data_IF_863400077447
#
_entry.id   IF_863400077447
#
_cell.length_a   1.000
_cell.length_b   1.000
_cell.length_c   1.000
_cell.angle_alpha   90.00
_cell.angle_beta   90.00
_cell.angle_gamma   90.00
#
_symmetry.space_group_name_H-M   'P 1'
#
loop_
_entity.id
_entity.type
_entity.pdbx_description
1 polymer ?
#
# COMPACT_ATOMS: atom_id res chain seq x y z
N UNK A 1 5.05 10.59 -31.71
CA UNK A 1 4.21 9.25 -31.82
C UNK A 1 5.30 8.19 -31.22
N UNK A 2 6.62 8.48 -31.14
CA UNK A 2 7.67 7.30 -30.96
C UNK A 2 6.80 6.59 -28.76
N UNK A 3 6.92 8.20 -28.11
CA UNK A 3 6.86 7.89 -27.10
C UNK A 3 5.21 7.37 -26.60
N UNK A 4 4.24 6.99 -27.42
CA UNK A 4 3.53 7.06 -27.10
C UNK A 4 3.04 5.58 -27.45
N UNK A 5 3.98 5.01 -28.29
CA UNK A 5 3.85 3.93 -28.56
C UNK A 5 4.68 2.87 -27.79
N UNK A 6 5.88 3.22 -26.50
CA UNK A 6 6.78 3.15 -25.91
C UNK A 6 5.77 2.82 -24.59
N UNK A 7 5.06 3.42 -24.43
CA UNK A 7 4.21 3.60 -23.23
C UNK A 7 3.02 2.75 -23.37
N UNK A 8 2.11 2.68 -24.26
CA UNK A 8 1.25 1.27 -24.81
C UNK A 8 2.25 0.02 -24.69
N UNK A 9 3.57 -0.23 -25.18
CA UNK A 9 4.23 -1.48 -25.04
C UNK A 9 4.42 -1.70 -23.54
N UNK A 10 4.76 -0.64 -22.67
CA UNK A 10 4.92 -1.00 -21.39
C UNK A 10 3.64 -1.64 -20.85
N UNK A 11 2.62 -0.97 -20.80
CA UNK A 11 0.90 -0.89 -20.11
C UNK A 11 1.14 -2.49 -20.67
N UNK A 12 1.04 -2.73 -21.87
CA UNK A 12 1.03 -4.13 -22.48
C UNK A 12 1.72 -5.15 -22.30
N UNK A 13 2.70 -4.84 -21.88
CA UNK A 13 3.77 -6.10 -20.89
C UNK A 13 3.82 -5.95 -19.53
N UNK A 14 3.41 -4.92 -19.09
CA UNK A 14 2.91 -4.98 -17.38
C UNK A 14 1.43 -5.74 -17.55
N UNK A 15 0.37 -5.32 -18.61
CA UNK A 15 -0.13 -6.63 -18.03
C UNK A 15 -0.64 -7.65 -18.01
N UNK A 16 0.40 -8.23 -19.35
CA UNK A 16 0.56 -9.41 -19.52
C UNK A 16 1.34 -10.41 -18.50
N UNK A 17 2.66 -9.27 -17.80
CA UNK A 17 2.98 -10.04 -16.63
C UNK A 17 1.88 -10.31 -15.40
N UNK A 18 1.42 -10.08 -15.37
CA UNK A 18 0.26 -10.05 -14.14
C UNK A 18 -0.69 -11.57 -14.56
N UNK A 19 -1.06 -10.76 -16.21
CA UNK A 19 -2.08 -12.60 -16.75
C UNK A 19 -1.30 -13.36 -16.72
N UNK A 20 -0.19 -13.22 -16.90
CA UNK A 20 1.00 -14.57 -17.23
C UNK A 20 1.01 -15.29 -15.68
N UNK A 21 1.19 -14.16 -14.75
CA UNK A 21 1.58 -14.70 -13.34
C UNK A 21 0.31 -15.38 -12.45
N UNK A 22 -1.39 -14.85 -13.23
CA UNK A 22 -2.16 -15.50 -12.41
C UNK A 22 -2.78 -17.03 -13.22
N UNK A 23 -2.09 -17.10 -14.68
CA UNK A 23 -2.38 -18.15 -15.36
C UNK A 23 -1.64 -19.13 -15.40
N UNK A 24 -0.32 -18.85 -14.77
CA UNK A 24 0.94 -19.84 -14.22
C UNK A 24 -0.04 -20.11 -12.86
N UNK A 25 -0.33 -19.56 -11.81
CA UNK A 25 -0.90 -20.15 -10.40
C UNK A 25 -1.99 -21.14 -10.87
N UNK A 26 -2.90 -21.07 -11.34
CA UNK A 26 -4.02 -21.50 -11.70
C UNK A 26 -3.56 -23.26 -12.44
N UNK A 27 -2.70 -22.95 -13.68
CA UNK A 27 -1.70 -24.00 -13.86
C UNK A 27 -0.68 -24.64 -13.60
N UNK A 28 -0.21 -23.98 -11.86
CA UNK A 28 1.02 -24.71 -11.26
C UNK A 28 0.85 -26.33 -10.78
N UNK A 29 -0.53 -26.79 -10.31
CA UNK A 29 -0.53 -28.03 -9.98
C UNK A 29 -0.91 -28.68 -10.94
N UNK A 30 -1.58 -28.79 -11.58
CA UNK A 30 -1.38 -29.12 -13.31
C UNK A 30 0.06 -29.75 -14.05
N UNK A 31 0.63 -28.47 -14.04
CA UNK A 31 1.72 -28.61 -14.90
C UNK A 31 3.43 -29.79 -13.72
N UNK A 32 2.84 -28.97 -12.84
CA UNK A 32 3.48 -30.10 -11.21
C UNK A 32 3.21 -31.49 -11.23
N UNK A 33 2.01 -32.20 -11.76
CA UNK A 33 1.34 -32.80 -12.04
C UNK A 33 2.30 -33.76 -13.45
N UNK A 34 2.05 -32.97 -14.19
CA UNK A 34 2.58 -33.28 -15.41
C UNK A 34 3.98 -33.82 -15.43
N UNK A 35 4.40 -32.45 -14.99
CA UNK A 35 6.17 -33.06 -14.83
C UNK A 35 6.72 -34.17 -14.11
N UNK A 36 6.07 -34.59 -12.93
CA UNK A 36 6.55 -35.48 -12.76
C UNK A 36 5.67 -36.64 -13.11
N UNK A 37 4.48 -36.99 -13.43
CA UNK A 37 4.05 -38.02 -14.56
C UNK A 37 5.28 -38.93 -15.56
N UNK A 38 6.00 -37.66 -16.22
CA UNK A 38 6.20 -37.45 -17.61
C UNK A 38 7.59 -37.94 -16.71
N UNK A 39 8.73 -37.37 -15.78
CA UNK A 39 9.47 -37.66 -15.03
C UNK A 39 9.57 -39.30 -15.24
N UNK A 40 8.49 -39.81 -14.14
CA UNK A 40 8.37 -41.58 -13.80
C UNK A 40 8.26 -41.88 -15.31
N UNK A 41 7.71 -41.70 -16.30
CA UNK A 41 8.02 -42.14 -17.62
C UNK A 41 8.76 -42.42 -18.14
N UNK A 42 9.99 -41.33 -18.20
CA UNK A 42 10.84 -41.39 -18.90
C UNK A 42 11.90 -42.75 -18.64
N UNK A 43 11.85 -43.43 -17.05
CA UNK A 43 12.48 -44.58 -16.54
C UNK A 43 11.34 -45.95 -17.21
N UNK A 44 10.38 -45.83 -17.25
CA UNK A 44 9.05 -46.64 -17.66
C UNK A 44 9.55 -47.10 -19.42
N UNK A 45 9.66 -46.21 -20.40
CA UNK A 45 9.77 -46.09 -21.79
C UNK A 45 11.11 -46.23 -22.47
N UNK A 46 11.05 -46.65 -23.59
CA UNK A 46 12.42 -47.38 -24.50
C UNK A 46 11.86 -46.66 -25.80
N UNK A 47 13.13 -46.33 -26.24
CA UNK A 47 13.43 -45.54 -27.81
C UNK A 47 12.54 -44.92 -27.90
N UNK A 48 11.38 -43.89 -29.30
CA UNK A 48 10.33 -43.15 -29.54
C UNK A 48 9.64 -42.61 -28.36
N UNK A 49 9.25 -43.13 -27.86
CA UNK A 49 8.23 -42.97 -26.78
C UNK A 49 8.89 -42.30 -25.43
N UNK A 50 10.38 -42.82 -25.10
CA UNK A 50 11.10 -42.27 -24.22
C UNK A 50 11.99 -40.29 -24.57
N UNK A 51 11.97 -40.31 -25.76
CA UNK A 51 12.00 -39.19 -26.40
C UNK A 51 10.80 -38.10 -26.24
N UNK A 52 9.87 -38.54 -26.23
CA UNK A 52 8.83 -37.86 -26.17
C UNK A 52 8.27 -37.50 -25.46
N UNK A 53 8.56 -38.53 -23.84
CA UNK A 53 8.60 -38.03 -22.88
C UNK A 53 9.44 -37.39 -22.13
N UNK A 54 10.49 -37.49 -22.45
CA UNK A 54 12.00 -36.35 -22.38
C UNK A 54 11.23 -35.05 -22.96
N UNK A 55 10.61 -34.54 -23.74
CA UNK A 55 10.42 -33.32 -24.56
C UNK A 55 8.83 -32.68 -23.64
N UNK A 56 8.30 -33.31 -23.37
CA UNK A 56 7.00 -33.39 -22.71
C UNK A 56 7.66 -33.08 -20.80
N UNK A 57 8.65 -33.75 -20.58
CA UNK A 57 9.16 -33.31 -19.12
C UNK A 57 9.77 -32.29 -18.93
N UNK A 58 10.88 -31.58 -20.20
CA UNK A 58 11.02 -30.46 -20.16
C UNK A 58 10.15 -29.21 -20.44
N UNK A 59 9.53 -29.47 -21.61
CA UNK A 59 7.79 -28.06 -21.41
C UNK A 59 7.47 -27.85 -20.04
N UNK A 60 7.42 -29.04 -19.41
CA UNK A 60 6.31 -28.73 -18.05
C UNK A 60 7.21 -28.57 -16.84
N UNK A 61 8.38 -28.81 -16.86
CA UNK A 61 8.80 -28.42 -15.73
C UNK A 61 10.15 -27.08 -16.07
N UNK A 62 10.00 -26.67 -17.08
CA UNK A 62 10.25 -25.67 -17.51
C UNK A 62 9.32 -24.26 -17.01
N UNK A 63 7.57 -24.67 -17.51
CA UNK A 63 7.21 -23.33 -16.36
C UNK A 63 6.84 -23.83 -15.29
N UNK A 64 7.06 -25.08 -14.37
CA UNK A 64 6.88 -24.96 -12.95
C UNK A 64 8.75 -24.15 -12.63
N UNK A 65 9.58 -23.97 -12.85
CA UNK A 65 10.65 -23.15 -12.55
C UNK A 65 10.32 -21.91 -13.23
N UNK A 66 9.44 -21.70 -14.07
CA UNK A 66 9.28 -20.30 -14.01
C UNK A 66 8.22 -19.51 -13.09
N UNK A 67 7.51 -20.38 -12.51
CA UNK A 67 6.56 -19.97 -11.50
C UNK A 67 6.72 -19.73 -10.10
N UNK A 68 7.89 -20.78 -9.76
CA UNK A 68 8.69 -20.95 -8.44
C UNK A 68 9.58 -19.67 -8.26
N UNK A 69 10.20 -19.34 -9.58
CA UNK A 69 10.99 -18.28 -9.44
C UNK A 69 10.29 -17.01 -9.56
N UNK A 70 9.09 -16.95 -9.94
CA UNK A 70 8.17 -15.63 -9.61
C UNK A 70 8.11 -15.91 -8.73
N UNK A 71 7.19 -17.02 -7.69
CA UNK A 71 7.11 -16.77 -6.19
C UNK A 71 8.12 -16.49 -5.33
N UNK A 72 9.38 -16.83 -5.49
CA UNK A 72 10.25 -16.88 -4.88
C UNK A 72 10.63 -15.06 -4.42
N UNK A 73 10.34 -14.30 -5.73
CA UNK A 73 10.63 -12.89 -6.31
C UNK A 73 9.83 -12.33 -5.09
N UNK A 74 8.35 -12.64 -5.35
CA UNK A 74 7.40 -12.38 -4.27
C UNK A 74 7.54 -12.30 -3.37
N UNK A 75 7.78 -13.28 -2.90
CA UNK A 75 8.33 -14.01 -1.19
C UNK A 75 8.78 -12.85 -0.72
N UNK A 76 10.29 -12.59 -1.32
CA UNK A 76 11.69 -11.21 -1.20
C UNK A 76 11.20 -10.25 -1.21
N UNK A 77 9.89 -9.97 -1.54
CA UNK A 77 9.74 -8.49 -1.89
C UNK A 77 8.44 -8.29 -0.38
N UNK A 78 7.95 -9.28 -0.34
CA UNK A 78 6.81 -9.44 1.22
C UNK A 78 8.00 -9.14 2.36
N UNK A 79 8.69 -9.84 2.47
CA UNK A 79 9.37 -9.99 3.39
C UNK A 79 10.48 -8.58 3.43
N UNK A 80 10.86 -7.76 2.40
CA UNK A 80 11.33 -6.71 2.14
C UNK A 80 10.32 -5.55 2.62
N UNK A 81 9.19 -5.47 2.32
CA UNK A 81 8.31 -4.79 3.09
C UNK A 81 7.85 -4.81 4.41
N UNK A 82 8.13 -6.21 5.11
CA UNK A 82 7.52 -6.36 6.38
C UNK A 82 8.79 -5.97 7.56
N UNK A 83 10.53 -5.97 6.63
CA UNK A 83 11.65 -5.44 7.08
C UNK A 83 11.91 -3.81 7.99
N UNK A 84 10.91 -2.83 7.03
CA UNK A 84 10.21 -1.37 6.93
C UNK A 84 8.67 -1.11 7.18
N UNK A 85 9.06 -2.02 9.03
CA UNK A 85 7.56 -1.75 9.36
C UNK A 85 7.87 -0.33 10.11
N UNK A 86 7.02 1.00 9.75
CA UNK A 86 6.90 1.90 10.22
C UNK A 86 5.76 2.69 10.07
N UNK A 87 5.09 3.59 11.06
CA UNK A 87 4.00 4.00 11.42
C UNK A 87 4.83 5.47 10.65
N UNK A 88 3.79 6.17 9.51
CA UNK A 88 4.45 7.10 8.69
C UNK A 88 3.20 7.94 8.70
N UNK A 89 3.14 9.15 8.35
CA UNK A 89 2.50 10.37 8.68
C UNK A 89 2.15 11.22 7.43
N UNK A 90 0.99 10.98 6.66
CA UNK A 90 1.07 12.08 5.47
C UNK A 90 0.17 12.87 5.59
N UNK A 91 0.57 14.43 5.70
CA UNK A 91 -0.61 15.71 5.69
C UNK A 91 -0.28 16.55 4.53
N UNK A 92 -1.56 17.50 4.26
CA UNK A 92 -1.77 18.26 3.65
C UNK A 92 -2.88 18.68 3.15
N UNK A 93 -3.18 19.68 2.39
CA UNK A 93 -4.43 20.76 2.56
C UNK A 93 -5.63 19.37 2.09
N UNK A 94 -6.76 19.89 2.17
CA UNK A 94 -8.14 19.54 1.47
C UNK A 94 -7.69 19.66 0.16
N UNK A 95 -7.89 18.43 -0.71
CA UNK A 95 -7.79 18.29 -1.96
C UNK A 95 -6.29 17.82 -2.74
N UNK A 96 -5.25 17.80 -2.20
CA UNK A 96 -3.91 18.03 -1.66
C UNK A 96 -3.49 16.41 -2.99
N UNK A 97 -4.55 15.20 -2.91
CA UNK A 97 -4.38 13.83 -3.58
C UNK A 97 -4.01 12.66 -1.88
N UNK A 98 -4.36 13.35 -0.66
CA UNK A 98 -3.91 12.47 0.36
C UNK A 98 -4.93 10.51 -0.09
N UNK A 99 -6.32 11.02 0.00
CA UNK A 99 -7.12 9.87 -0.47
C UNK A 99 -6.30 8.94 -1.66
N UNK A 100 -5.99 9.92 -2.46
CA UNK A 100 -5.72 9.13 -4.10
C UNK A 100 -3.68 8.40 -3.58
N UNK A 101 -3.47 9.07 -2.69
CA UNK A 101 -1.84 8.36 -1.85
C UNK A 101 -2.39 7.50 -1.60
N UNK A 102 -3.67 7.30 -0.04
CA UNK A 102 -4.00 6.31 0.50
C UNK A 102 -4.28 4.76 -0.77
N UNK A 103 -4.88 5.21 -1.39
CA UNK A 103 -5.81 4.62 -2.67
C UNK A 103 -4.38 3.83 -3.12
N UNK A 104 -3.26 4.21 -3.64
CA UNK A 104 -2.01 3.99 -4.42
C UNK A 104 -1.24 2.90 -3.18
N UNK A 105 -0.79 3.32 -2.24
CA UNK A 105 -0.71 2.07 -1.33
C UNK A 105 -1.08 0.97 -1.13
N UNK A 106 -2.43 1.09 -0.44
CA UNK A 106 -3.46 0.04 -1.03
C UNK A 106 -3.09 -0.91 -1.94
N UNK A 107 -3.28 -0.43 -3.16
CA UNK A 107 -3.03 -1.31 -4.54
C UNK A 107 -1.50 -1.99 -4.64
N UNK A 108 -0.99 -1.05 -3.95
CA UNK A 108 0.74 -1.79 -3.75
C UNK A 108 0.71 -3.19 -2.97
N UNK A 109 0.63 -2.81 -1.68
CA UNK A 109 -0.21 -3.51 -0.70
C UNK A 109 -0.58 -5.10 -1.19
N UNK A 110 -2.01 -5.00 -2.04
CA UNK A 110 -3.07 -5.69 -2.32
C UNK A 110 -1.98 -6.90 -3.26
N UNK A 111 -1.17 -5.63 -3.95
CA UNK A 111 -0.35 -6.53 -5.31
C UNK A 111 0.71 -7.69 -4.81
N UNK A 112 0.86 -7.48 -3.24
CA UNK A 112 1.98 -8.35 -2.69
C UNK A 112 1.04 -9.43 -2.17
N UNK A 113 -0.22 -9.33 -1.85
CA UNK A 113 -1.43 -10.07 -1.07
C UNK A 113 -1.21 -10.03 0.34
N UNK A 114 -0.74 -8.80 0.80
CA UNK A 114 -0.62 -8.36 1.52
C UNK A 114 -2.47 -7.66 2.25
N UNK A 115 -3.14 -8.12 3.19
CA UNK A 115 -4.23 -7.39 3.52
C UNK A 115 -4.21 -5.95 3.96
N UNK A 116 -5.04 -5.41 3.82
CA UNK A 116 -4.99 -4.10 4.21
C UNK A 116 -6.41 -3.86 4.91
N UNK A 117 -6.33 -2.81 5.80
CA UNK A 117 -7.86 -2.24 6.58
C UNK A 117 -7.65 -0.83 6.32
N UNK A 118 -8.47 -0.41 6.43
CA UNK A 118 -8.57 1.19 6.14
C UNK A 118 -10.16 1.68 6.53
N UNK A 119 -10.28 2.87 7.09
CA UNK A 119 -11.28 3.34 7.81
C UNK A 119 -12.05 4.35 6.86
N UNK A 120 -11.84 4.05 5.75
CA UNK A 120 -12.08 5.48 4.33
C UNK A 120 -12.09 3.90 3.30
N UNK A 121 -13.86 4.44 2.36
CA UNK A 121 -13.73 3.37 1.26
C UNK A 121 -12.84 3.04 0.48
N UNK A 122 -11.94 2.11 0.27
CA UNK A 122 -10.82 2.10 -0.92
C UNK A 122 -11.52 0.18 -1.43
N UNK A 123 -11.87 -0.10 -2.64
CA UNK A 123 -11.86 -1.15 -2.89
C UNK A 123 -11.04 -2.45 -2.84
N UNK A 124 -11.69 -3.40 -2.22
CA UNK A 124 -10.27 -4.57 -2.05
C UNK A 124 -9.60 -4.23 -0.62
N UNK A 125 -10.44 -3.02 0.26
CA UNK A 125 -10.03 -3.40 1.55
C UNK A 125 -10.46 -3.64 2.35
N UNK A 126 -10.64 -4.08 3.79
CA UNK A 126 -11.34 -4.40 5.31
C UNK A 126 -11.58 -3.00 5.32
N UNK A 127 -12.72 -2.98 6.31
CA UNK A 127 -13.01 -1.73 6.80
C UNK A 127 -13.02 -2.12 8.40
N UNK A 128 -11.86 -1.08 9.03
CA UNK A 128 -12.04 -1.16 10.17
C UNK A 128 -12.30 0.54 11.01
N UNK A 129 -12.72 0.42 12.03
CA UNK A 129 -12.63 1.85 12.74
C UNK A 129 -11.76 1.48 14.05
N UNK A 130 -11.04 2.78 13.26
CA UNK A 130 -9.43 3.21 14.12
C UNK A 130 -9.97 3.19 16.15
N UNK A 131 -10.73 3.76 16.75
CA UNK A 131 -11.20 3.50 18.16
C UNK A 131 -11.82 2.27 18.38
N UNK A 132 -12.71 1.45 17.65
CA UNK A 132 -13.39 0.61 18.12
C UNK A 132 -12.13 -1.02 18.05
N UNK A 133 -11.58 -1.25 17.12
CA UNK A 133 -11.17 -2.04 16.44
C UNK A 133 -9.35 -2.27 16.88
N UNK A 134 -8.56 -0.65 16.93
CA UNK A 134 -7.23 -0.69 16.98
C UNK A 134 -6.92 -1.10 17.92
N UNK A 135 -5.91 -2.08 18.54
CA UNK A 135 -5.62 -2.65 19.83
C UNK A 135 -6.98 -3.88 20.79
N UNK A 136 -8.18 -3.60 20.09
CA UNK A 136 -8.56 -4.73 20.77
C UNK A 136 -8.62 -6.10 20.04
N UNK A 137 -8.14 -6.17 18.80
CA UNK A 137 -8.48 -7.28 18.01
C UNK A 137 -6.95 -7.07 17.33
N UNK A 138 -6.68 -8.55 17.10
CA UNK A 138 -5.26 -8.66 16.67
C UNK A 138 -5.62 -8.80 15.51
N UNK A 139 -4.22 -7.71 14.88
CA UNK A 139 -4.20 -7.76 13.21
C UNK A 139 -2.71 -8.10 13.15
N UNK A 140 -2.27 -8.56 12.27
CA UNK A 140 -0.97 -8.87 12.01
C UNK A 140 -0.46 -8.72 10.62
N UNK A 141 0.57 -8.51 10.14
CA UNK A 141 1.21 -8.49 8.74
C UNK A 141 0.16 -7.93 7.60
N UNK A 142 -0.26 -6.47 8.29
CA UNK A 142 -0.65 -5.79 7.69
C UNK A 142 -0.34 -4.47 6.75
N UNK A 143 -1.01 -3.76 6.52
CA UNK A 143 -0.98 -2.51 6.08
C UNK A 143 -2.41 -1.84 6.45
N UNK A 144 -2.49 -1.06 7.68
CA UNK A 144 -3.68 -0.31 8.09
C UNK A 144 -3.35 1.54 7.30
N UNK A 145 -4.63 2.04 7.21
CA UNK A 145 -4.61 3.22 6.55
C UNK A 145 -5.90 3.83 7.95
N UNK A 146 -5.63 5.14 7.92
CA UNK A 146 -5.93 5.79 9.03
C UNK A 146 -6.38 7.23 7.96
N UNK A 147 -7.30 7.55 7.29
CA UNK A 147 -7.70 8.83 6.66
C UNK A 147 -8.54 9.88 7.64
N UNK A 148 -8.29 11.38 7.34
CA UNK A 148 -8.58 12.04 8.22
C UNK A 148 -9.09 12.05 10.24
N UNK A 149 -7.87 11.46 10.39
CA UNK A 149 -7.21 11.18 11.57
C UNK A 149 -6.96 12.57 12.59
N UNK A 150 -7.12 13.52 11.85
CA UNK A 150 -7.86 14.82 12.37
C UNK A 150 -8.94 15.31 13.32
N UNK A 151 -9.37 14.66 12.62
CA UNK A 151 -11.50 14.64 12.92
C UNK A 151 -11.79 13.59 13.44
N UNK A 152 -10.64 12.22 13.98
CA UNK A 152 -11.24 11.30 14.23
C UNK A 152 -10.12 11.36 15.94
N UNK A 153 -9.38 12.07 15.83
CA UNK A 153 -7.89 11.92 17.15
C UNK A 153 -7.90 13.45 17.59
N UNK A 154 -8.98 14.26 17.35
CA UNK A 154 -9.07 15.75 17.55
C UNK A 154 -8.61 15.99 19.03
N UNK A 155 -7.32 16.60 19.56
CA UNK A 155 -6.97 17.05 20.81
C UNK A 155 -7.81 17.42 22.17
N UNK A 156 -9.26 17.73 21.41
CA UNK A 156 -9.92 18.28 22.44
C UNK A 156 -10.54 17.50 23.25
N UNK A 157 -10.58 16.43 22.73
CA UNK A 157 -11.16 14.78 23.26
C UNK A 157 -10.41 13.94 23.70
N UNK A 158 -9.36 14.33 23.99
CA UNK A 158 -8.07 13.32 24.48
C UNK A 158 -8.33 12.34 25.46
N UNK A 159 -9.62 12.47 26.43
CA UNK A 159 -10.20 11.84 27.34
C UNK A 159 -10.48 10.71 26.75
N UNK A 160 -11.19 10.43 25.24
CA UNK A 160 -11.47 9.38 24.10
C UNK A 160 -10.13 8.60 24.19
N UNK A 161 -9.07 8.99 24.13
CA UNK A 161 -8.05 7.98 22.98
C UNK A 161 -8.12 6.91 24.12
N UNK A 162 -8.20 5.84 24.03
CA UNK A 162 -8.53 4.16 24.76
C UNK A 162 -6.92 4.01 25.08
N UNK A 163 -6.72 3.31 25.78
CA UNK A 163 -5.10 3.16 26.17
C UNK A 163 -4.78 2.43 25.32
N UNK A 164 -5.92 0.73 24.74
CA UNK A 164 -5.66 0.06 23.70
C UNK A 164 -5.09 1.26 22.18
N UNK A 165 -5.56 1.47 21.90
CA UNK A 165 -5.09 2.30 21.26
C UNK A 165 -3.85 3.06 20.81
N UNK A 166 -3.75 3.44 21.57
CA UNK A 166 -2.05 4.16 22.29
C UNK A 166 -1.05 2.87 22.30
N UNK A 167 -1.68 1.84 22.64
CA UNK A 167 -0.80 0.74 23.38
C UNK A 167 -0.46 0.06 21.62
N UNK A 168 -1.47 -0.36 20.80
CA UNK A 168 -1.25 -0.29 19.33
C UNK A 168 -0.28 0.46 18.13
N UNK A 169 -0.35 1.81 18.94
CA UNK A 169 0.66 3.03 17.99
C UNK A 169 2.00 2.17 18.58
N UNK A 170 1.88 2.49 19.70
CA UNK A 170 3.56 1.86 20.35
C UNK A 170 3.95 0.77 19.76
N UNK A 171 3.30 -0.35 19.74
CA UNK A 171 3.69 -2.09 18.97
C UNK A 171 3.31 -2.27 17.80
N UNK A 172 2.72 -1.45 17.11
CA UNK A 172 2.63 -1.72 15.70
C UNK A 172 3.66 -2.85 14.89
N UNK A 173 5.11 -2.28 15.39
CA UNK A 173 5.84 -3.08 14.94
C UNK A 173 6.35 -4.60 15.36
N UNK A 174 5.45 -4.83 16.48
CA UNK A 174 5.83 -6.03 17.16
C UNK A 174 4.53 -7.11 16.46
N UNK A 175 3.45 -6.95 15.74
CA UNK A 175 2.42 -7.03 15.05
C UNK A 175 2.82 -7.22 13.07
N UNK A 176 3.70 -6.69 13.14
CA UNK A 176 4.44 -6.57 12.33
C UNK A 176 3.24 -5.56 11.16
N UNK A 177 2.63 -4.64 11.34
CA UNK A 177 1.52 -3.39 10.93
C UNK A 177 2.39 -2.51 10.34
N UNK A 178 2.19 -2.09 9.05
CA UNK A 178 2.72 -1.15 8.92
C UNK A 178 1.48 -0.17 8.72
N UNK A 179 1.56 0.91 9.23
CA UNK A 179 0.47 2.62 9.38
C UNK A 179 0.81 3.06 8.81
N UNK A 180 -0.37 3.88 8.32
CA UNK A 180 -0.33 5.05 7.28
C UNK A 180 -1.25 5.89 7.86
N UNK A 181 -0.90 7.09 8.10
CA UNK A 181 -2.04 7.97 9.16
C UNK A 181 -2.08 9.17 7.67
N UNK A 182 -3.18 9.80 7.51
CA UNK A 182 -3.54 11.17 6.89
C UNK A 182 -4.27 11.79 7.34
N UNK A 183 -3.76 12.90 7.97
CA UNK A 183 -4.49 14.49 8.18
C UNK A 183 -4.22 15.45 7.49
N UNK A 184 -5.44 16.58 7.52
CA UNK A 184 -5.42 18.04 7.07
C UNK A 184 -4.24 18.46 7.38
N UNK A 185 -4.33 18.61 8.31
CA UNK A 185 -3.53 20.07 8.98
C UNK A 185 -2.19 18.96 10.43
N UNK A 186 -1.60 19.97 11.14
CA UNK A 186 -0.57 19.25 11.99
C UNK A 186 -1.51 18.79 13.36
N UNK A 187 -2.71 18.73 13.58
CA UNK A 187 -3.69 18.52 14.52
C UNK A 187 -3.38 17.49 14.90
N UNK A 188 -2.63 16.42 14.81
CA UNK A 188 -2.12 14.85 15.01
C UNK A 188 -1.85 15.03 16.65
N UNK A 189 -2.56 13.86 16.97
CA UNK A 189 -2.20 13.40 18.48
C UNK A 189 -0.45 12.83 18.75
N UNK A 190 0.06 13.77 19.67
CA UNK A 190 1.63 14.06 20.13
C UNK A 190 2.21 12.71 20.42
N UNK A 191 0.80 11.45 20.75
CA UNK A 191 1.78 10.31 20.82
C UNK A 191 1.64 9.73 19.30
N UNK A 192 0.99 9.90 18.46
CA UNK A 192 1.19 9.47 17.32
C UNK A 192 2.46 10.24 16.64
N UNK A 193 2.28 11.18 16.63
CA UNK A 193 3.61 11.62 16.25
C UNK A 193 5.30 11.41 16.80
N UNK A 194 5.32 11.52 18.13
CA UNK A 194 5.99 10.64 18.84
C UNK A 194 7.30 9.34 18.27
N UNK A 195 6.05 8.41 18.09
CA UNK A 195 5.74 7.23 17.68
C UNK A 195 5.89 7.12 16.03
N UNK A 196 5.78 8.30 15.17
CA UNK A 196 5.82 8.05 13.66
C UNK A 196 7.36 7.93 12.67
N UNK A 197 7.67 7.51 12.45
CA UNK A 197 8.82 7.46 11.66
C UNK A 197 9.52 8.33 10.92
N UNK A 198 8.45 9.24 9.98
CA UNK A 198 8.60 10.07 9.38
C UNK A 198 7.59 10.96 9.44
N UNK A 199 7.61 12.11 8.74
CA UNK A 199 6.60 12.90 7.87
C UNK A 199 6.85 13.27 6.77
N UNK A 200 5.31 12.91 5.93
CA UNK A 200 5.14 13.30 4.65
C UNK A 200 4.50 14.14 4.31
N UNK A 201 4.72 15.12 3.41
CA UNK A 201 3.92 16.44 2.88
C UNK A 201 3.05 16.11 1.70
N UNK A 202 2.36 15.91 1.74
CA UNK A 202 1.20 15.73 0.09
C UNK A 202 0.61 16.59 -0.24
N UNK A 203 1.00 17.10 -1.79
CA UNK A 203 0.96 18.27 -2.57
C UNK A 203 0.40 17.97 -3.98
N UNK A 204 -0.49 18.33 -4.61
CA UNK A 204 -0.25 18.43 -5.92
C UNK A 204 0.81 18.84 -7.08
N UNK A 205 0.82 18.15 -7.82
CA UNK A 205 2.41 18.44 -9.04
C UNK A 205 1.45 19.42 -9.99
N UNK A 206 2.78 20.32 -10.11
CA UNK A 206 2.68 21.20 -11.24
C UNK A 206 1.78 20.41 -12.63
N UNK A 207 2.52 19.22 -12.74
CA UNK A 207 2.03 18.30 -14.06
C UNK A 207 0.65 17.89 -13.22
N UNK A 208 -0.06 18.08 -14.70
CA UNK A 208 -1.84 17.61 -14.40
C UNK A 208 -1.45 15.85 -13.53
N UNK A 209 -2.39 15.57 -13.12
CA UNK A 209 -2.69 13.98 -13.03
C UNK A 209 -1.43 13.59 -11.94
N UNK A 210 -0.39 14.03 -11.48
CA UNK A 210 0.17 13.75 -10.82
C UNK A 210 0.03 14.71 -9.25
N UNK A 211 0.64 13.11 -7.79
CA UNK A 211 0.72 14.00 -6.18
C UNK A 211 2.16 14.00 -6.17
N UNK A 212 2.28 15.20 -5.20
CA UNK A 212 3.68 14.90 -4.79
C UNK A 212 4.12 14.39 -3.61
N UNK A 213 4.55 13.70 -3.34
CA UNK A 213 5.00 13.26 -1.78
C UNK A 213 6.54 13.24 -1.01
N UNK A 214 6.48 14.56 -0.48
CA UNK A 214 7.62 14.89 0.01
C UNK A 214 7.67 14.46 1.47
N UNK A 215 9.12 13.93 1.45
CA UNK A 215 9.64 13.18 3.17
C UNK A 215 9.74 14.81 3.79
N UNK A 216 9.56 14.82 5.38
CA UNK A 216 10.18 16.17 5.70
C UNK A 216 10.79 15.54 7.09
N UNK A 217 11.71 16.05 7.94
CA UNK A 217 12.58 15.91 8.53
C UNK A 217 11.80 16.99 9.66
N UNK A 218 11.91 16.30 10.86
CA UNK A 218 11.41 17.10 12.05
C UNK A 218 13.28 17.46 12.78
N UNK A 219 13.24 18.99 12.88
CA UNK A 219 13.89 19.89 13.54
C UNK A 219 13.56 20.35 14.61
N UNK A 220 14.44 20.59 15.43
CA UNK A 220 14.12 21.26 17.28
C UNK A 220 14.78 22.65 16.49
N UNK A 221 14.10 23.28 16.31
CA UNK A 221 14.05 25.15 16.52
C UNK A 221 13.53 25.68 17.75
N UNK A 222 14.71 26.71 18.46
CA UNK A 222 13.77 27.29 19.72
C UNK A 222 13.47 28.66 18.96
N UNK A 223 12.29 28.76 19.52
CA UNK A 223 11.17 29.83 19.05
C UNK A 223 12.22 31.24 19.89
N UNK A 224 12.44 32.37 18.74
CA UNK A 224 12.80 33.16 19.18
C UNK A 224 12.14 34.33 20.44
N UNK A 225 10.94 34.01 19.99
CA UNK A 225 9.98 34.91 21.53
C UNK A 225 9.43 34.47 22.37
N UNK A 226 9.20 32.98 22.51
CA UNK A 226 9.21 32.22 23.88
C UNK A 226 10.71 31.49 24.38
N UNK A 227 11.66 31.48 23.37
CA UNK A 227 12.81 30.42 24.07
C UNK A 227 12.61 29.45 23.74
N UNK A 228 10.97 28.48 23.83
CA UNK A 228 11.20 26.97 24.13
C UNK A 228 11.36 26.50 22.92
N UNK A 229 11.83 25.00 22.68
CA UNK A 229 11.66 24.33 21.69
C UNK A 229 10.99 24.16 21.28
N UNK A 230 10.51 24.09 19.96
CA UNK A 230 9.52 24.26 18.73
C UNK A 230 9.72 23.06 17.93
N UNK A 231 9.26 21.75 17.50
CA UNK A 231 9.56 21.64 16.55
C UNK A 231 8.99 21.89 15.36
N UNK A 232 9.86 22.12 14.27
CA UNK A 232 9.74 22.63 12.97
C UNK A 232 9.97 21.64 11.89
N UNK A 233 9.51 21.60 10.72
CA UNK A 233 9.13 20.42 9.62
C UNK A 233 10.14 21.33 8.55
N UNK A 234 11.36 20.46 8.30
CA UNK A 234 11.73 20.98 6.51
C UNK A 234 11.66 19.86 5.95
N UNK A 235 11.84 20.28 4.82
CA UNK A 235 11.79 19.02 3.33
C UNK A 235 13.48 18.27 3.42
N UNK A 236 13.51 17.23 3.43
CA UNK A 236 14.55 16.48 3.10
C UNK A 236 14.80 16.23 2.36
N UNK A 237 16.07 17.02 1.53
CA UNK A 237 16.49 17.54 0.08
C UNK A 237 17.36 16.26 -0.03
N UNK A 238 17.83 15.41 1.17
CA UNK A 238 18.72 13.72 0.42
C UNK A 238 17.39 13.00 0.26
N UNK A 239 16.05 12.87 0.66
CA UNK A 239 15.04 11.87 0.19
C UNK A 239 14.50 12.59 -1.05
N UNK A 240 14.53 11.26 -2.55
CA UNK A 240 13.90 11.79 -3.14
C UNK A 240 12.26 11.94 -3.21
N UNK A 241 11.77 13.07 -3.60
CA UNK A 241 10.25 14.02 -3.77
C UNK A 241 9.08 12.56 -4.52
N UNK A 242 8.69 11.75 -3.92
CA UNK A 242 8.18 10.73 -5.19
C UNK A 242 6.98 11.55 -5.38
N UNK A 243 6.78 11.33 -7.07
CA UNK A 243 5.41 11.41 -7.86
C UNK A 243 4.80 10.30 -8.02
N UNK A 244 3.30 10.25 -8.26
CA UNK A 244 2.52 9.32 -8.58
C UNK A 244 1.30 10.06 -9.51
N UNK A 245 1.23 8.86 -10.37
CA UNK A 245 0.11 9.35 -11.68
C UNK A 245 -1.40 8.43 -10.66
N UNK A 246 -2.12 9.68 -10.59
CA UNK A 246 -3.40 9.52 -9.89
C UNK A 246 -4.41 8.81 -10.48
N UNK A 247 -4.54 8.54 -11.99
CA UNK A 247 -5.50 8.08 -12.67
C UNK A 247 -5.40 6.68 -13.01
N UNK A 248 -4.06 6.17 -12.12
CA UNK A 248 -3.73 4.71 -11.66
C UNK A 248 -4.74 4.06 -10.56
N UNK A 249 -5.41 5.50 -9.60
CA UNK A 249 -5.98 4.62 -8.78
C UNK A 249 -7.26 5.25 -8.58
N UNK A 250 -7.90 5.97 -9.45
CA UNK A 250 -9.41 6.87 -9.55
C UNK A 250 -10.36 6.08 -8.81
N UNK A 251 -10.33 4.16 -9.96
CA UNK A 251 -11.18 3.83 -9.93
C UNK A 251 -11.45 2.55 -8.53
N UNK A 252 -10.27 3.09 -7.63
CA UNK A 252 -10.51 2.14 -6.27
C UNK A 252 -11.40 3.14 -5.21
N UNK A 253 -11.73 4.07 -5.59
CA UNK A 253 -12.43 4.97 -4.49
C UNK A 253 -13.10 6.15 -4.66
N UNK A 254 -14.25 6.56 -4.69
CA UNK A 254 -15.18 7.58 -5.10
C UNK A 254 -14.45 8.80 -4.10
N UNK A 255 -14.39 9.80 -4.69
CA UNK A 255 -14.48 11.31 -4.03
C UNK A 255 -15.58 11.90 -2.82
N UNK A 256 -16.14 11.41 -4.11
CA UNK A 256 -17.64 12.32 -3.51
C UNK A 256 -18.69 11.42 -2.52
N UNK A 257 -18.45 9.76 -2.09
CA UNK A 257 -18.87 8.78 -1.46
C UNK A 257 -19.60 9.52 0.33
N UNK A 258 -18.86 10.33 0.57
CA UNK A 258 -19.17 10.94 1.63
C UNK A 258 -20.23 12.04 1.61
N UNK A 259 -20.93 12.52 0.65
CA UNK A 259 -22.37 13.13 0.63
C UNK A 259 -23.22 12.59 1.18
N UNK A 260 -23.17 12.15 2.34
CA UNK A 260 -24.63 11.33 3.22
C UNK A 260 -25.38 12.48 3.76
N UNK A 261 -25.12 13.87 3.41
CA UNK A 261 -26.16 15.15 4.20
C UNK A 261 -27.01 14.64 2.97
N UNK A 262 -28.80 14.93 3.70
CA UNK A 262 -29.91 14.94 3.05
C UNK A 262 -29.81 16.00 1.80
N UNK A 263 -30.32 16.47 1.04
CA UNK A 263 -30.75 17.17 -0.05
C UNK A 263 -31.50 18.23 0.78
N UNK A 264 -31.21 19.46 0.87
CA UNK A 264 -32.28 20.45 1.27
C UNK A 264 -32.11 21.57 0.23
N UNK A 265 -34.05 22.09 -0.41
CA UNK A 265 -34.03 23.07 -1.26
C UNK A 265 -34.30 24.00 0.20
N UNK A 266 -33.31 25.15 -0.28
CA UNK A 266 -33.06 26.50 0.18
C UNK A 266 -34.13 27.72 -0.74
N UNK A 267 -34.69 28.09 -0.26
CA UNK A 267 -35.52 29.19 -0.58
C UNK A 267 -34.41 30.65 -1.02
N UNK A 268 -34.62 31.06 -1.93
CA UNK A 268 -34.04 32.20 -1.94
C UNK A 268 -34.69 33.51 -1.67
N UNK A 269 -33.81 34.30 -0.95
CA UNK A 269 -34.16 35.52 -0.31
C UNK A 269 -34.88 36.35 -1.10
#
# INVERSE_FOLDING_TARGET
>A
MKVLRKLKWFFVLRFNRRFVHNMLKLRYPINKGLSIYYKGQIDKCKGFKRLKAKSSYKKYNKKVKKFEKLEKKRLKKIDRYFQKVHLEIFFGVPGSGKTTFAAYLSKKAMKLGIPVFSNVPIKGTYRIDPKEDLGKYLIERCLVIIDEAGLEHNNRKFKEFNDENRYFYKFHRHYQCKVAVFSQADDMDLTIRNVAYRLHLVKKSMLPYFIKIRPMIKTIDIDEVSHQPMAMYRWDWFIFTKRIFSPLVWKMFDTYEGKLLPSKKFEKW
#
